data_IF_386921614166
#
_entry.id   IF_386921614166
#
_cell.length_a   1.000
_cell.length_b   1.000
_cell.length_c   1.000
_cell.angle_alpha   90.00
_cell.angle_beta   90.00
_cell.angle_gamma   90.00
#
_symmetry.space_group_name_H-M   'P 1'
#
loop_
_entity.id
_entity.type
_entity.pdbx_description
1 polymer ?
#
# COMPACT_ATOMS: atom_id res chain seq x y z
N UNK A 1 3.31 -21.95 -4.70
CA UNK A 1 5.04 -22.02 -3.77
C UNK A 1 5.64 -21.31 -5.01
N UNK A 2 5.70 -20.46 -6.20
CA UNK A 2 6.31 -19.48 -6.76
C UNK A 2 6.21 -18.50 -6.49
N UNK A 3 5.35 -17.65 -5.89
CA UNK A 3 5.04 -16.18 -5.00
C UNK A 3 5.52 -16.42 -4.22
N UNK A 4 5.47 -17.26 -2.92
CA UNK A 4 6.43 -17.19 -1.89
C UNK A 4 7.67 -16.97 -1.90
N UNK A 5 8.28 -17.45 -2.81
CA UNK A 5 9.77 -17.56 -3.19
C UNK A 5 10.07 -16.00 -3.53
N UNK A 6 9.14 -15.93 -4.64
CA UNK A 6 9.09 -14.30 -5.13
C UNK A 6 9.42 -13.13 -3.91
N UNK A 7 8.54 -13.52 -3.23
CA UNK A 7 8.72 -12.09 -2.07
C UNK A 7 9.47 -12.21 -1.04
N UNK A 8 10.03 -13.39 -0.74
CA UNK A 8 10.72 -13.51 0.33
C UNK A 8 12.30 -12.65 -0.53
N UNK A 9 12.76 -13.10 -2.02
CA UNK A 9 13.56 -12.70 -2.67
C UNK A 9 13.28 -10.97 -2.17
N UNK A 10 11.77 -10.73 -2.61
CA UNK A 10 11.87 -9.29 -3.12
C UNK A 10 12.21 -8.41 -1.66
N UNK A 11 11.67 -9.08 -0.38
CA UNK A 11 12.27 -8.66 1.31
C UNK A 11 14.01 -8.84 1.54
N UNK A 12 14.17 -9.71 0.82
CA UNK A 12 15.65 -9.76 1.01
C UNK A 12 16.19 -8.78 0.25
N UNK A 13 16.18 -8.64 -1.53
CA UNK A 13 16.48 -7.22 -2.28
C UNK A 13 16.02 -6.11 -1.58
N UNK A 14 15.18 -5.95 -0.54
CA UNK A 14 14.37 -4.59 -0.12
C UNK A 14 15.41 -4.01 0.95
N UNK A 15 15.87 -4.98 1.82
CA UNK A 15 16.27 -4.97 3.16
C UNK A 15 17.71 -4.19 2.83
N UNK A 16 18.49 -5.36 1.85
CA UNK A 16 19.61 -5.15 1.55
C UNK A 16 19.74 -3.73 0.61
N UNK A 17 19.30 -3.50 0.17
CA UNK A 17 18.78 -1.83 -0.79
C UNK A 17 19.28 -0.93 0.30
N UNK A 18 18.24 -1.25 1.48
CA UNK A 18 18.10 -0.23 2.86
C UNK A 18 19.37 -0.09 3.63
N UNK A 19 19.68 -0.98 3.66
CA UNK A 19 21.22 -1.18 4.07
C UNK A 19 22.32 -0.55 3.40
N UNK A 20 22.40 -0.62 1.87
CA UNK A 20 23.82 -0.50 0.98
C UNK A 20 23.20 1.14 1.51
N UNK A 21 21.90 2.11 1.47
CA UNK A 21 22.14 3.20 1.03
C UNK A 21 21.86 3.96 2.59
N UNK A 22 22.02 3.21 3.41
CA UNK A 22 21.93 3.58 4.93
C UNK A 22 20.77 4.00 5.33
N UNK A 23 19.53 3.72 4.89
CA UNK A 23 18.23 4.16 5.10
C UNK A 23 17.83 3.37 6.27
N UNK A 24 17.31 3.79 7.47
CA UNK A 24 16.48 3.24 8.23
C UNK A 24 15.69 2.66 8.17
N UNK A 25 14.78 1.77 8.48
CA UNK A 25 13.41 1.12 8.43
C UNK A 25 12.74 1.93 9.62
N UNK A 26 12.56 3.13 9.30
CA UNK A 26 11.56 3.84 10.58
C UNK A 26 10.62 4.51 9.95
N UNK A 27 9.74 5.47 10.91
CA UNK A 27 8.17 5.50 10.81
C UNK A 27 8.11 6.31 9.36
N UNK A 28 8.81 6.39 8.80
CA UNK A 28 8.67 6.89 7.46
C UNK A 28 8.83 6.31 6.43
N UNK A 29 9.92 5.01 6.55
CA UNK A 29 9.48 4.25 5.52
C UNK A 29 8.25 3.32 5.93
N UNK A 30 8.02 2.80 6.85
CA UNK A 30 6.91 2.24 7.09
C UNK A 30 5.22 3.04 6.86
N UNK A 31 5.14 4.62 6.85
CA UNK A 31 4.22 5.44 6.18
C UNK A 31 4.25 5.33 4.85
N UNK A 32 5.42 5.28 4.18
CA UNK A 32 5.43 5.13 2.56
C UNK A 32 5.22 3.74 2.31
N UNK A 33 5.23 2.65 3.48
CA UNK A 33 5.04 1.47 2.89
C UNK A 33 3.56 1.22 2.94
N UNK A 34 3.03 1.69 3.68
CA UNK A 34 1.50 1.82 4.09
C UNK A 34 0.71 2.35 3.24
N UNK A 35 1.03 3.55 2.29
CA UNK A 35 -0.01 4.42 1.67
C UNK A 35 0.23 3.82 0.20
N UNK A 36 1.56 3.44 -0.02
CA UNK A 36 1.51 2.51 -1.52
C UNK A 36 1.06 1.36 -1.71
N UNK A 37 1.07 0.80 -0.39
CA UNK A 37 -0.07 -1.00 -0.25
C UNK A 37 -1.71 0.14 -0.24
N UNK A 38 -1.55 0.90 0.07
CA UNK A 38 -3.17 1.44 0.23
C UNK A 38 -3.86 1.62 -1.20
N UNK A 39 -2.45 2.34 -1.66
CA UNK A 39 -3.09 2.62 -3.60
C UNK A 39 -2.83 1.30 -4.59
N UNK A 40 -2.35 0.45 -4.35
CA UNK A 40 -2.40 -1.14 -4.64
C UNK A 40 -3.59 -1.80 -4.56
N UNK A 41 -3.72 -1.71 -3.30
CA UNK A 41 -5.85 -2.19 -3.03
C UNK A 41 -6.50 -1.35 -3.89
N UNK A 42 -6.19 -0.17 -3.79
CA UNK A 42 -7.43 0.74 -4.10
C UNK A 42 -7.72 0.46 -5.96
N UNK A 43 -6.61 0.76 -6.34
CA UNK A 43 -6.39 0.14 -7.77
C UNK A 43 -6.81 -1.22 -7.91
N UNK A 44 -6.92 -2.36 -6.63
CA UNK A 44 -7.28 -3.53 -7.26
C UNK A 44 -8.86 -3.21 -7.21
N UNK A 45 -9.53 -2.42 -6.33
CA UNK A 45 -11.07 -2.70 -6.08
C UNK A 45 -11.05 -1.31 -7.87
N UNK A 46 -10.38 -0.55 -8.30
CA UNK A 46 -11.10 -0.22 -9.36
C UNK A 46 -10.99 -1.25 -10.44
N UNK A 47 -10.01 -2.08 -10.41
CA UNK A 47 -9.99 -3.37 -11.36
C UNK A 47 -11.30 -4.51 -11.41
N UNK A 48 -11.72 -4.58 -10.07
CA UNK A 48 -12.72 -5.66 -9.81
C UNK A 48 -13.80 -4.99 -10.01
N UNK A 49 -13.62 -3.25 -10.18
CA UNK A 49 -15.04 -2.68 -10.07
C UNK A 49 -15.69 -2.39 -12.26
N UNK A 50 -14.80 -3.37 -12.89
CA UNK A 50 -14.47 -2.51 -13.89
C UNK A 50 -14.25 -1.25 -14.91
N UNK A 51 -13.92 -0.68 -13.82
CA UNK A 51 -13.03 0.75 -14.32
C UNK A 51 -11.71 0.97 -15.07
N UNK A 52 -10.99 -0.10 -14.83
CA UNK A 52 -9.60 -0.46 -14.87
C UNK A 52 -9.62 -1.94 -15.52
N UNK A 53 -9.18 -2.26 -16.77
CA UNK A 53 -9.00 -3.41 -17.25
C UNK A 53 -8.30 -4.37 -16.96
N UNK A 54 -9.06 -5.75 -16.92
CA UNK A 54 -8.17 -6.95 -16.30
C UNK A 54 -7.33 -7.24 -17.27
N UNK A 55 -6.31 -7.21 -16.33
CA UNK A 55 -4.82 -7.69 -17.27
C UNK A 55 -3.96 -8.23 -16.58
N UNK A 56 -3.09 -8.84 -16.91
CA UNK A 56 -1.94 -9.54 -15.88
C UNK A 56 -1.31 -8.54 -14.92
N UNK A 57 -0.76 -7.30 -15.21
CA UNK A 57 -0.01 -6.48 -14.55
C UNK A 57 -1.62 -5.74 -13.31
N UNK A 58 -3.03 -6.01 -13.47
CA UNK A 58 -3.82 -5.38 -13.00
C UNK A 58 -4.29 -6.24 -11.55
N UNK A 59 -4.08 -7.41 -11.83
CA UNK A 59 -4.28 -8.32 -11.05
C UNK A 59 -3.06 -9.03 -10.50
N UNK A 60 -3.05 -9.70 -8.70
CA UNK A 60 -2.26 -10.65 -8.04
C UNK A 60 -1.38 -11.71 -9.07
N UNK A 61 -0.56 -11.82 -8.62
CA UNK A 61 0.68 -10.60 -7.94
C UNK A 61 0.96 -9.32 -8.95
N UNK A 62 0.51 -9.36 -10.02
CA UNK A 62 1.26 -8.17 -10.88
C UNK A 62 1.21 -7.25 -10.40
N UNK A 63 -0.24 -6.22 -9.61
CA UNK A 63 -0.27 -5.06 -9.41
C UNK A 63 0.58 -4.74 -8.08
N UNK A 64 1.39 -5.57 -7.40
CA UNK A 64 2.33 -5.51 -6.44
C UNK A 64 3.52 -5.02 -7.54
N UNK A 65 3.83 -5.84 -8.30
CA UNK A 65 4.90 -4.81 -9.47
C UNK A 65 4.54 -4.07 -10.13
N UNK A 66 3.74 -3.61 -10.13
CA UNK A 66 3.42 -2.59 -10.89
C UNK A 66 3.68 -1.21 -9.75
N UNK A 67 2.71 -1.39 -8.88
CA UNK A 67 3.03 -0.01 -7.25
C UNK A 67 4.83 0.07 -7.21
N UNK A 68 5.23 -1.32 -6.79
CA UNK A 68 6.40 -1.26 -6.54
C UNK A 68 7.39 -0.58 -7.70
N UNK A 69 7.44 -1.05 -8.91
CA UNK A 69 8.09 0.00 -9.89
C UNK A 69 7.30 1.00 -10.10
N UNK A 70 6.40 1.60 -9.48
CA UNK A 70 5.95 2.88 -9.52
C UNK A 70 6.89 3.85 -8.51
N UNK A 71 7.01 2.95 -7.08
CA UNK A 71 7.72 3.49 -5.92
C UNK A 71 9.01 3.38 -5.95
N UNK A 72 9.62 2.67 -6.54
CA UNK A 72 10.81 2.75 -6.23
C UNK A 72 11.69 3.56 -7.26
N UNK A 73 11.72 4.09 -8.18
CA UNK A 73 11.64 5.20 -9.21
C UNK A 73 11.79 6.61 -8.10
N UNK A 74 10.97 6.81 -7.68
CA UNK A 74 10.52 8.17 -6.92
C UNK A 74 11.21 8.12 -5.43
N UNK A 75 11.22 6.75 -5.35
CA UNK A 75 12.35 6.80 -3.71
C UNK A 75 13.69 7.14 -4.25
N UNK A 76 14.30 5.97 -5.07
CA UNK A 76 15.33 6.41 -5.63
C UNK A 76 15.76 7.55 -6.45
N UNK A 77 15.00 8.55 -7.11
CA UNK A 77 15.04 9.88 -7.18
C UNK A 77 15.04 10.61 -6.01
N UNK A 78 14.33 10.34 -5.44
CA UNK A 78 14.12 11.66 -3.94
C UNK A 78 15.41 11.73 -3.15
N UNK A 79 15.67 9.80 -2.96
CA UNK A 79 16.75 9.62 -1.79
C UNK A 79 18.25 10.27 -2.69
N UNK A 80 18.61 10.18 -3.76
CA UNK A 80 19.60 10.45 -4.75
C UNK A 80 19.29 11.71 -4.70
N UNK A 81 18.26 13.29 -4.96
CA UNK A 81 18.21 14.78 -4.52
C UNK A 81 18.72 14.91 -3.06
N UNK A 82 18.20 14.37 -2.15
CA UNK A 82 18.29 14.68 -0.86
C UNK A 82 20.09 14.15 -0.35
N UNK A 83 20.94 13.30 -1.20
CA UNK A 83 22.22 13.24 -1.04
C UNK A 83 22.96 14.07 -1.39
N UNK A 84 22.44 15.11 -2.70
CA UNK A 84 23.85 16.07 -3.80
C UNK A 84 22.71 17.48 -2.89
N UNK A 85 21.83 17.11 -1.99
CA UNK A 85 21.70 18.78 -0.69
C UNK A 85 20.47 19.66 -1.91
N UNK A 86 19.85 18.91 -3.00
CA UNK A 86 18.50 19.84 -3.51
C UNK A 86 17.14 19.00 -2.86
N UNK A 87 17.38 18.23 -2.60
CA UNK A 87 15.82 17.83 -1.38
C UNK A 87 16.40 18.19 0.00
N UNK A 88 15.19 18.64 0.69
CA UNK A 88 15.50 18.61 2.33
C UNK A 88 15.06 17.05 2.71
N UNK A 89 14.24 16.02 2.29
CA UNK A 89 13.57 15.24 2.92
C UNK A 89 12.98 14.74 1.56
N UNK A 90 14.09 12.57 1.68
CA UNK A 90 13.53 12.01 0.63
C UNK A 90 12.00 11.43 0.84
N UNK A 91 11.39 11.36 1.68
CA UNK A 91 10.22 10.79 2.05
C UNK A 91 9.04 11.66 1.33
N UNK A 92 9.58 12.72 1.32
CA UNK A 92 7.94 13.58 0.96
C UNK A 92 8.20 13.60 0.03
N UNK A 93 8.06 13.54 -1.64
CA UNK A 93 7.74 13.30 -2.79
C UNK A 93 7.27 12.16 -2.40
N UNK A 94 7.36 11.07 -1.86
CA UNK A 94 7.06 9.60 -2.00
C UNK A 94 5.73 9.75 -1.31
N UNK A 95 5.14 10.23 0.41
CA UNK A 95 4.04 10.80 0.06
C UNK A 95 3.18 11.42 -0.49
N UNK A 96 3.83 12.59 -1.49
CA UNK A 96 3.48 13.51 -2.50
C UNK A 96 2.45 12.93 -3.17
N UNK A 97 3.32 11.67 -3.99
CA UNK A 97 2.77 11.12 -5.14
C UNK A 97 2.18 10.10 -4.58
N UNK A 98 1.67 9.58 -3.82
CA UNK A 98 0.53 8.18 -2.90
C UNK A 98 -0.43 9.20 -2.60
N UNK A 99 -0.51 10.27 -2.40
CA UNK A 99 -1.55 10.94 -1.60
C UNK A 99 -2.32 11.52 -3.13
N UNK A 100 -1.69 11.97 -4.12
CA UNK A 100 -2.19 12.56 -5.62
C UNK A 100 -2.51 11.44 -6.27
N UNK A 101 -1.99 10.10 -6.37
CA UNK A 101 -2.44 8.96 -6.66
C UNK A 101 -3.44 8.78 -6.15
N UNK A 102 -3.95 8.10 -4.97
CA UNK A 102 -5.07 7.95 -3.88
C UNK A 102 -6.18 8.99 -4.35
N UNK A 103 -5.92 10.26 -4.69
CA UNK A 103 -6.62 10.59 -4.98
C UNK A 103 -7.80 10.57 -6.30
N UNK A 104 -6.42 10.42 -7.49
CA UNK A 104 -6.74 9.93 -8.37
C UNK A 104 -7.81 8.74 -8.50
N UNK A 105 -7.54 7.95 -8.04
CA UNK A 105 -8.10 6.64 -7.74
C UNK A 105 -9.62 7.08 -7.48
N UNK A 106 -9.39 7.24 -6.13
CA UNK A 106 -10.81 7.79 -5.53
C UNK A 106 -11.72 8.58 -6.09
N UNK A 107 -11.37 10.00 -6.85
CA UNK A 107 -12.06 10.66 -8.19
C UNK A 107 -12.79 9.44 -9.12
N UNK A 108 -11.77 8.99 -9.81
CA UNK A 108 -12.84 8.26 -10.81
C UNK A 108 -13.53 6.96 -10.44
N UNK A 109 -13.38 6.51 -9.41
CA UNK A 109 -14.29 5.38 -8.52
C UNK A 109 -15.61 5.43 -7.86
N UNK A 110 -15.75 6.85 -8.08
CA UNK A 110 -16.87 7.83 -7.67
C UNK A 110 -17.35 7.58 -6.36
N UNK A 111 -16.27 7.49 -5.32
CA UNK A 111 -16.83 7.74 -3.89
C UNK A 111 -17.35 8.08 -3.59
N UNK A 112 -17.73 9.48 -3.46
CA UNK A 112 -18.49 10.27 -2.87
C UNK A 112 -20.21 9.38 -3.58
N UNK A 113 -20.68 8.81 -4.60
CA UNK A 113 -21.63 8.00 -4.79
C UNK A 113 -21.73 5.82 -3.84
N UNK A 114 -20.37 5.92 -3.85
CA UNK A 114 -20.57 4.96 -2.72
C UNK A 114 -19.68 4.39 -1.68
N UNK A 115 -19.60 5.53 -0.80
CA UNK A 115 -19.10 5.86 0.28
C UNK A 115 -19.02 4.04 1.09
N UNK A 116 -19.80 3.81 1.10
CA UNK A 116 -20.54 2.53 2.28
C UNK A 116 -19.49 1.52 2.10
N UNK A 117 -18.86 1.42 1.09
CA UNK A 117 -18.19 -0.10 1.01
C UNK A 117 -16.52 0.80 1.33
N UNK A 118 -16.07 1.76 0.93
CA UNK A 118 -14.63 2.12 1.56
C UNK A 118 -15.06 2.14 2.80
N UNK A 119 -15.99 2.74 3.26
CA UNK A 119 -16.01 2.91 5.07
C UNK A 119 -15.81 2.21 5.83
N UNK A 120 -17.19 0.60 5.10
CA UNK A 120 -16.80 -0.32 5.68
C UNK A 120 -15.58 -0.96 5.84
N UNK A 121 -14.62 -1.03 4.61
CA UNK A 121 -13.67 -2.05 4.60
C UNK A 121 -12.63 -1.19 5.91
N UNK A 122 -12.10 0.36 5.92
CA UNK A 122 -12.02 1.18 6.83
C UNK A 122 -12.44 1.14 8.33
N UNK A 123 -13.49 0.87 8.55
CA UNK A 123 -14.27 0.56 9.61
C UNK A 123 -14.16 -0.84 10.55
N UNK A 124 -13.51 -1.85 9.13
CA UNK A 124 -13.88 -3.12 9.53
C UNK A 124 -11.98 -3.10 10.42
N UNK A 125 -10.96 -2.87 9.24
CA UNK A 125 -9.64 -2.72 9.52
C UNK A 125 -9.25 -2.10 10.83
N UNK A 126 -9.54 -1.31 10.92
CA UNK A 126 -9.46 -0.18 12.26
C UNK A 126 -10.21 -1.30 13.38
N UNK A 127 -11.45 -1.64 13.60
CA UNK A 127 -11.86 -2.44 14.30
C UNK A 127 -10.93 -4.00 14.73
N UNK A 128 -10.75 -4.40 13.63
CA UNK A 128 -9.91 -5.81 13.74
C UNK A 128 -8.12 -5.54 14.13
N UNK A 129 -7.82 -4.25 14.26
CA UNK A 129 -6.34 -3.92 14.18
C UNK A 129 -6.54 -3.65 15.89
N UNK A 130 -7.21 -3.22 16.04
CA UNK A 130 -7.74 -2.65 17.52
C UNK A 130 -8.13 -3.76 18.04
N UNK A 131 -8.72 -4.77 17.70
CA UNK A 131 -8.54 -5.73 18.40
C UNK A 131 -7.13 -7.00 19.08
N UNK A 132 -6.67 -7.02 17.84
CA UNK A 132 -5.56 -7.24 18.02
C UNK A 132 -4.51 -6.80 18.36
N UNK A 133 -4.36 -5.48 18.60
CA UNK A 133 -3.79 -4.25 19.85
C UNK A 133 -4.36 -4.46 21.41
N UNK A 134 -5.23 -4.71 21.46
CA UNK A 134 -5.86 -5.25 22.95
C UNK A 134 -5.72 -6.59 23.25
N UNK A 135 -5.23 -7.06 22.36
CA UNK A 135 -4.58 -8.59 23.36
C UNK A 135 -3.47 -8.60 22.96
N UNK A 136 -2.50 -7.74 22.18
CA UNK A 136 -1.34 -7.79 22.42
C UNK A 136 -0.56 -6.40 22.43
N UNK A 137 -0.80 -6.02 23.62
CA UNK A 137 -0.31 -4.85 24.65
C UNK A 137 0.95 -4.14 24.11
N UNK A 138 2.04 -4.95 23.95
CA UNK A 138 3.40 -4.47 23.19
C UNK A 138 3.53 -4.13 21.74
N UNK A 139 2.41 -4.04 20.86
CA UNK A 139 2.35 -3.50 19.68
C UNK A 139 2.48 -1.87 19.21
N UNK A 140 4.00 -1.38 18.60
CA UNK A 140 4.28 -0.29 18.33
C UNK A 140 3.38 0.10 17.24
N UNK A 141 3.65 1.76 17.12
CA UNK A 141 2.90 2.40 16.26
C UNK A 141 3.21 1.72 14.88
N UNK A 142 4.31 1.11 14.23
CA UNK A 142 4.38 0.63 13.01
C UNK A 142 3.93 -0.85 12.88
N UNK A 143 3.86 -1.73 14.00
CA UNK A 143 3.23 -3.08 13.91
C UNK A 143 1.72 -2.45 13.68
N UNK A 144 1.07 -1.78 14.51
CA UNK A 144 -0.01 -1.21 13.87
C UNK A 144 -0.26 -0.94 12.71
N UNK A 145 0.23 -0.01 12.34
CA UNK A 145 0.40 0.57 10.96
C UNK A 145 0.27 -0.76 9.75
N UNK A 146 1.53 -1.81 9.89
CA UNK A 146 1.36 -2.62 9.32
C UNK A 146 0.24 -3.75 9.78
N UNK A 147 -0.17 -4.56 10.55
CA UNK A 147 -1.59 -4.86 10.53
C UNK A 147 -2.83 -4.13 9.73
N UNK A 148 -2.72 -2.80 10.22
CA UNK A 148 -3.85 -2.01 9.95
C UNK A 148 -3.62 -2.19 7.74
N UNK A 149 -2.67 -2.12 7.67
CA UNK A 149 -2.52 -1.54 6.18
C UNK A 149 -2.94 -3.78 5.79
N UNK A 150 -2.65 -4.65 6.46
CA UNK A 150 -3.10 -6.44 5.64
C UNK A 150 -4.31 -6.20 5.64
N UNK A 151 -5.02 -5.70 7.00
CA UNK A 151 -6.81 -6.31 7.60
C UNK A 151 -7.38 -5.32 6.04
N UNK A 152 -6.89 -4.23 6.22
CA UNK A 152 -7.26 -3.56 4.81
C UNK A 152 -7.22 -3.90 3.74
N UNK A 153 -6.52 -4.71 2.93
CA UNK A 153 -5.93 -5.47 1.85
C UNK A 153 -6.93 -6.31 1.55
N UNK A 154 -7.30 -6.78 3.27
CA UNK A 154 -8.12 -8.41 3.29
C UNK A 154 -9.42 -7.90 2.84
N UNK A 155 -9.76 -6.88 3.79
CA UNK A 155 -11.27 -6.45 3.87
C UNK A 155 -11.38 -5.98 2.36
N UNK A 156 -10.80 -5.20 1.95
CA UNK A 156 -10.87 -4.80 0.42
C UNK A 156 -11.10 -5.62 -0.17
N UNK A 157 -10.47 -6.91 -0.44
CA UNK A 157 -10.73 -8.36 -0.99
C UNK A 157 -12.61 -9.07 -0.90
N UNK A 158 -12.37 -9.35 0.43
CA UNK A 158 -13.52 -9.61 1.06
C UNK A 158 -14.92 -9.08 0.78
N UNK A 159 -14.79 -7.48 1.08
CA UNK A 159 -16.11 -7.08 0.36
C UNK A 159 -15.71 -6.54 -0.99
N UNK A 160 -15.27 -6.88 -1.80
CA UNK A 160 -15.37 -6.83 -3.15
C UNK A 160 -15.70 -7.72 -3.77
N UNK A 161 -15.66 -9.38 -3.36
CA UNK A 161 -15.86 -10.41 -3.80
C UNK A 161 -17.68 -10.62 -3.28
N UNK A 162 -17.58 -10.23 -1.98
CA UNK A 162 -18.81 -11.00 -1.62
C UNK A 162 -20.11 -10.36 -1.40
N UNK A 163 -20.05 -9.04 -1.62
CA UNK A 163 -21.01 -7.55 -1.25
C UNK A 163 -21.22 -6.81 -2.26
N UNK A 164 -20.41 -6.85 -3.32
CA UNK A 164 -20.16 -5.89 -4.48
C UNK A 164 -20.56 -6.98 -5.61
N UNK A 165 -20.10 -8.32 -5.72
CA UNK A 165 -20.52 -9.37 -6.56
C UNK A 165 -19.62 -9.22 -7.59
N UNK A 166 -18.10 -8.98 -7.56
CA UNK A 166 -17.33 -8.63 -8.66
C UNK A 166 -16.59 -10.14 -8.68
N UNK A 167 -17.40 -11.01 -8.91
CA UNK A 167 -16.57 -12.46 -8.86
C UNK A 167 -16.75 -13.18 -10.36
#
# INVERSE_FOLDING_TARGET
>A
MTYALVLILAMYLLSKMFSKLGVGLDQRVWGMAFLYTLLGSSLRVSVDSGLLPYTYLTVTPGIYFLVFSYWLPIFLISFHLERIKKLSSYHRPAYVFAILSLLVVFYFLGVPEKIQAPMAIISMSLATSMGIYLIFKNLDRADLLIIFGHMLDAYSTFIGMDFLGYG
#
